data_IF_110425929811
#
_entry.id   IF_110425929811
#
_cell.length_a   1.000
_cell.length_b   1.000
_cell.length_c   1.000
_cell.angle_alpha   90.00
_cell.angle_beta   90.00
_cell.angle_gamma   90.00
#
_symmetry.space_group_name_H-M   'P 1'
#
loop_
_entity.id
_entity.type
_entity.pdbx_description
1 polymer ?
#
# COMPACT_ATOMS: atom_id res chain seq x y z
N UNK A 1 14.57 20.89 -2.29
CA UNK A 1 14.83 19.34 -1.36
C UNK A 1 13.84 19.47 -0.28
N UNK A 2 14.36 20.54 0.84
CA UNK A 2 13.12 20.97 1.91
C UNK A 2 12.35 21.24 1.36
N UNK A 3 11.80 22.03 0.00
CA UNK A 3 10.93 22.40 -0.72
C UNK A 3 9.81 21.77 -0.91
N UNK A 4 10.06 20.43 -1.69
CA UNK A 4 9.89 19.54 -1.94
C UNK A 4 8.71 18.40 -0.56
N UNK A 5 9.45 18.23 0.31
CA UNK A 5 9.29 17.53 1.88
C UNK A 5 8.46 18.99 2.78
N UNK A 6 8.83 19.57 2.32
CA UNK A 6 7.83 21.01 2.95
C UNK A 6 6.56 21.14 2.58
N UNK A 7 6.35 21.13 1.06
CA UNK A 7 5.14 20.74 0.43
C UNK A 7 4.18 19.95 0.10
N UNK A 8 5.07 18.33 0.87
CA UNK A 8 4.66 16.85 1.00
C UNK A 8 4.32 17.62 2.72
N UNK A 9 5.05 17.87 3.30
CA UNK A 9 4.24 17.96 4.66
C UNK A 9 2.66 18.97 4.62
N UNK A 10 2.83 20.03 4.07
CA UNK A 10 1.77 21.15 3.57
C UNK A 10 0.36 20.45 3.24
N UNK A 11 0.62 19.67 2.10
CA UNK A 11 -0.57 18.78 1.32
C UNK A 11 -1.25 18.18 2.67
N UNK A 12 -2.86 18.26 1.98
CA UNK A 12 -3.23 17.03 2.53
C UNK A 12 -3.49 15.65 2.89
N UNK A 13 -3.72 14.91 3.01
CA UNK A 13 -3.65 13.31 2.94
C UNK A 13 -3.62 12.44 1.93
N UNK A 14 -4.54 13.21 1.37
CA UNK A 14 -4.98 13.35 -0.49
C UNK A 14 -4.02 13.57 -1.14
N UNK A 15 -3.53 14.98 -1.11
CA UNK A 15 -2.14 15.03 -2.13
C UNK A 15 -1.01 14.48 -1.99
N UNK A 16 -0.81 14.46 -0.47
CA UNK A 16 0.42 12.83 -0.18
C UNK A 16 0.46 12.17 -0.40
N UNK A 17 -0.76 11.38 -0.68
CA UNK A 17 -1.25 10.25 -1.39
C UNK A 17 -0.94 9.91 -2.82
N UNK A 18 -1.07 11.00 -3.58
CA UNK A 18 -0.80 11.48 -5.26
C UNK A 18 0.77 11.65 -5.42
N UNK A 19 1.37 12.20 -4.55
CA UNK A 19 2.80 12.44 -4.74
C UNK A 19 3.57 11.58 -4.15
N UNK A 20 3.27 10.71 -3.03
CA UNK A 20 4.06 9.72 -2.86
C UNK A 20 3.41 8.12 -3.86
N UNK A 21 2.24 8.10 -4.68
CA UNK A 21 2.08 7.16 -5.48
C UNK A 21 3.20 7.49 -7.08
N UNK A 22 2.87 9.04 -7.58
CA UNK A 22 3.55 9.11 -8.86
C UNK A 22 5.33 9.24 -8.56
N UNK A 23 5.82 9.53 -7.41
CA UNK A 23 7.07 8.69 -6.99
C UNK A 23 7.67 7.76 -7.59
N UNK A 24 6.75 7.22 -6.40
CA UNK A 24 6.70 5.14 -5.81
C UNK A 24 6.35 4.80 -7.71
N UNK A 25 5.30 5.11 -8.49
CA UNK A 25 5.62 4.34 -9.62
C UNK A 25 6.66 5.01 -10.60
N UNK A 26 7.52 6.04 -10.72
CA UNK A 26 8.40 6.86 -11.09
C UNK A 26 9.88 5.75 -10.91
N UNK A 27 9.71 5.40 -9.66
CA UNK A 27 11.33 5.07 -8.92
C UNK A 27 11.45 3.46 -9.09
N UNK A 28 9.74 2.77 -8.95
CA UNK A 28 9.67 1.51 -9.43
C UNK A 28 9.76 0.99 -11.13
N UNK A 29 9.63 1.83 -11.81
CA UNK A 29 9.51 1.63 -13.34
C UNK A 29 10.31 2.28 -14.24
N UNK A 30 10.86 3.61 -13.47
CA UNK A 30 11.34 4.71 -14.53
C UNK A 30 12.63 5.14 -14.32
N UNK A 31 13.67 4.73 -12.83
CA UNK A 31 14.78 5.38 -12.55
C UNK A 31 15.17 4.07 -13.17
N UNK A 32 16.82 4.42 -13.17
CA UNK A 32 17.74 3.59 -13.91
C UNK A 32 19.03 3.98 -12.89
N UNK A 33 19.36 2.78 -11.98
CA UNK A 33 20.12 3.12 -11.51
C UNK A 33 21.92 3.28 -12.20
N UNK A 34 22.26 3.72 -11.48
CA UNK A 34 23.96 4.23 -11.71
C UNK A 34 25.07 3.14 -11.01
N UNK A 35 24.81 2.92 -10.46
CA UNK A 35 25.36 2.31 -9.12
C UNK A 35 24.50 0.67 -8.41
N UNK A 36 25.73 0.08 -8.15
CA UNK A 36 24.81 -1.84 -7.78
C UNK A 36 24.34 -1.44 -6.47
N UNK A 37 24.52 -0.14 -5.88
CA UNK A 37 24.09 -0.38 -4.09
C UNK A 37 22.16 0.67 -4.67
N UNK A 38 22.30 1.23 -5.76
CA UNK A 38 21.01 2.21 -5.88
C UNK A 38 19.99 0.80 -6.49
N UNK A 39 21.05 -0.31 -7.55
CA UNK A 39 20.48 -1.14 -7.74
C UNK A 39 19.62 -2.35 -7.07
N UNK A 40 20.07 -2.29 -5.76
CA UNK A 40 20.29 -3.25 -5.03
C UNK A 40 18.38 -2.51 -3.72
N UNK A 41 18.93 -1.16 -3.78
CA UNK A 41 17.67 -0.65 -3.10
C UNK A 41 16.11 -0.63 -4.02
N UNK A 42 16.43 -0.52 -5.13
CA UNK A 42 15.33 -0.64 -5.89
C UNK A 42 14.76 -1.91 -6.43
N UNK A 43 15.54 -2.80 -6.01
CA UNK A 43 15.26 -4.41 -6.09
C UNK A 43 14.68 -4.69 -4.51
N UNK A 44 15.41 -4.16 -3.61
CA UNK A 44 14.55 -3.99 -2.22
C UNK A 44 13.38 -3.02 -2.19
N UNK A 45 13.01 -2.31 -2.76
CA UNK A 45 11.68 -1.20 -2.60
C UNK A 45 10.20 -1.76 -3.54
N UNK A 46 10.73 -3.37 -4.55
CA UNK A 46 10.03 -3.72 -5.29
C UNK A 46 9.25 -4.94 -4.52
N UNK A 47 10.53 -5.19 -3.67
CA UNK A 47 10.06 -6.54 -2.90
C UNK A 47 9.08 -6.19 -1.65
N UNK A 48 9.61 -4.89 -1.09
CA UNK A 48 8.91 -4.21 0.03
C UNK A 48 7.15 -3.90 -0.26
N UNK A 49 7.48 -3.56 -1.33
CA UNK A 49 5.93 -2.90 -2.03
C UNK A 49 5.09 -4.45 -2.52
N UNK A 50 5.29 -5.38 -2.44
CA UNK A 50 4.78 -6.58 -2.96
C UNK A 50 4.58 -7.12 -1.32
N UNK A 51 5.89 -7.27 -0.20
CA UNK A 51 5.34 -7.78 0.95
C UNK A 51 4.12 -6.38 1.57
N UNK A 52 4.55 -5.48 1.32
CA UNK A 52 3.45 -4.56 2.15
C UNK A 52 1.79 -4.60 1.76
N UNK A 53 1.54 -5.05 0.21
CA UNK A 53 0.44 -5.00 -0.84
C UNK A 53 -0.32 -6.28 0.04
N UNK A 54 1.05 -7.22 0.14
CA UNK A 54 0.28 -8.47 0.05
C UNK A 54 0.24 -9.07 1.57
N UNK A 55 0.65 -8.42 2.31
CA UNK A 55 0.98 -8.55 3.80
C UNK A 55 -1.28 -7.61 4.38
N UNK A 56 -1.17 -6.40 3.74
CA UNK A 56 -1.97 -5.78 3.96
C UNK A 56 -3.15 -6.29 3.65
N UNK A 57 -3.26 -6.95 2.32
CA UNK A 57 -4.83 -7.85 1.96
C UNK A 57 -4.58 -9.05 2.69
N UNK A 58 -3.77 -9.91 2.98
CA UNK A 58 -4.05 -11.14 3.85
C UNK A 58 -4.11 -10.95 5.12
N UNK A 59 -4.17 -10.14 5.49
CA UNK A 59 -4.05 -9.50 7.37
C UNK A 59 -5.99 -8.90 7.67
N UNK A 60 -5.90 -8.25 6.40
CA UNK A 60 -7.46 -7.31 6.63
C UNK A 60 -8.48 -8.27 5.81
N UNK A 61 -8.41 -8.93 5.22
CA UNK A 61 -9.08 -10.39 4.48
C UNK A 61 -9.23 -11.68 5.51
N UNK A 62 -8.32 -11.86 6.77
CA UNK A 62 -7.81 -12.75 7.51
C UNK A 62 -9.27 -12.01 9.02
N UNK A 63 -8.42 -10.77 9.09
CA UNK A 63 -9.21 -10.10 10.11
C UNK A 63 -11.29 -10.19 9.84
N UNK A 64 -11.69 -10.20 8.57
CA UNK A 64 -12.85 -10.24 8.19
C UNK A 64 -13.21 -11.85 8.41
N UNK A 65 -12.78 -12.56 7.98
CA UNK A 65 -12.93 -13.79 8.21
C UNK A 65 -13.26 -14.14 9.88
N UNK A 66 -12.16 -13.47 10.75
CA UNK A 66 -12.11 -14.36 12.13
C UNK A 66 -13.24 -13.13 13.01
N UNK A 67 -13.67 -12.02 12.15
CA UNK A 67 -14.65 -11.22 12.89
C UNK A 67 -16.06 -11.97 12.82
N UNK A 68 -16.11 -12.15 11.11
CA UNK A 68 -17.46 -13.28 10.93
C UNK A 68 -17.78 -14.33 11.71
N UNK A 69 -16.86 -15.36 11.85
CA UNK A 69 -16.49 -15.95 12.51
C UNK A 69 -17.19 -15.84 14.15
N UNK A 70 -16.78 -14.90 14.84
CA UNK A 70 -17.07 -14.31 16.05
C UNK A 70 -18.29 -14.38 16.32
N UNK A 71 -19.02 -13.45 15.14
CA UNK A 71 -20.15 -13.05 15.06
C UNK A 71 -21.30 -14.30 15.03
N UNK A 72 -20.79 -15.50 13.65
CA UNK A 72 -21.80 -16.56 13.80
C UNK A 72 -21.59 -17.35 15.64
N UNK A 73 -20.78 -17.49 16.32
CA UNK A 73 -20.84 -18.00 17.14
C UNK A 73 -21.55 -17.41 18.56
N UNK A 74 -22.30 -16.04 17.97
CA UNK A 74 -23.59 -15.07 18.88
C UNK A 74 -24.65 -15.40 18.31
N UNK A 75 -24.75 -16.38 17.20
CA UNK A 75 -26.32 -16.10 16.64
C UNK A 75 -26.69 -17.63 17.25
N UNK A 76 -28.21 -17.46 17.17
CA UNK A 76 -29.09 -18.65 17.68
C UNK A 76 -28.97 -19.58 16.40
N UNK A 77 -29.71 -20.86 16.58
CA UNK A 77 -29.82 -22.19 15.55
C UNK A 77 -30.61 -21.28 14.28
N UNK A 78 -31.90 -20.81 15.21
CA UNK A 78 -32.98 -20.65 14.04
C UNK A 78 -32.83 -19.50 13.27
N UNK A 79 -31.21 -18.60 13.28
CA UNK A 79 -31.30 -17.00 12.35
C UNK A 79 -30.61 -17.57 11.31
N UNK A 80 -30.17 -19.11 11.07
CA UNK A 80 -29.39 -19.21 10.05
C UNK A 80 -29.89 -19.70 9.15
N UNK A 81 -29.70 -18.35 7.93
CA UNK A 81 -30.84 -18.62 6.45
C UNK A 81 -28.98 -19.28 5.84
N UNK A 82 -28.80 -20.70 4.68
CA UNK A 82 -27.52 -21.06 4.53
C UNK A 82 -26.96 -20.73 3.23
N UNK A 83 -28.12 -20.58 2.35
CA UNK A 83 -27.42 -20.53 0.90
C UNK A 83 -27.46 -19.07 0.56
N UNK A 84 -28.59 -18.10 1.16
CA UNK A 84 -27.71 -16.43 0.03
C UNK A 84 -26.54 -16.25 0.67
N UNK A 85 -26.45 -16.27 2.28
CA UNK A 85 -25.54 -15.26 2.93
C UNK A 85 -24.01 -15.85 2.58
N UNK A 86 -23.85 -16.95 1.79
CA UNK A 86 -22.62 -17.71 1.59
C UNK A 86 -21.91 -16.83 0.48
N UNK A 87 -22.52 -16.22 -0.12
CA UNK A 87 -22.08 -15.64 -1.18
C UNK A 87 -21.93 -14.32 -1.06
N UNK A 88 -22.69 -13.74 -0.43
CA UNK A 88 -22.63 -12.23 0.22
C UNK A 88 -20.88 -12.32 1.42
N UNK A 89 -21.02 -13.62 1.75
CA UNK A 89 -19.75 -13.31 2.84
C UNK A 89 -18.41 -13.28 1.97
N UNK A 90 -18.46 -13.72 0.69
CA UNK A 90 -17.45 -14.49 0.18
C UNK A 90 -17.32 -12.91 -0.14
N UNK A 91 -18.15 -12.13 -1.26
CA UNK A 91 -18.03 -11.19 -1.82
C UNK A 91 -17.17 -10.48 -0.45
N UNK A 92 -17.91 -9.88 0.44
CA UNK A 92 -17.57 -9.03 1.58
C UNK A 92 -15.68 -9.46 2.33
N UNK A 93 -15.33 -10.48 2.19
CA UNK A 93 -14.08 -10.98 2.85
C UNK A 93 -12.84 -10.32 1.65
N UNK A 94 -13.53 -10.46 0.12
CA UNK A 94 -12.64 -10.00 -0.92
C UNK A 94 -12.97 -9.06 -0.84
N UNK A 95 -13.85 -7.76 -0.68
CA UNK A 95 -13.98 -6.27 -0.49
C UNK A 95 -12.85 -6.19 0.65
N UNK A 96 -12.76 -6.87 1.80
CA UNK A 96 -11.61 -6.62 2.70
C UNK A 96 -10.67 -6.80 2.38
N UNK A 97 -10.45 -8.06 1.98
CA UNK A 97 -8.99 -7.77 1.46
C UNK A 97 -8.21 -7.05 0.00
N UNK A 98 -9.43 -6.59 -1.01
CA UNK A 98 -9.00 -5.49 -1.53
C UNK A 98 -8.75 -4.46 -0.70
N UNK A 99 -9.61 -4.17 0.24
CA UNK A 99 -9.24 -2.78 0.94
C UNK A 99 -7.88 -2.81 1.77
N UNK A 100 -7.42 -3.88 2.14
CA UNK A 100 -6.63 -4.36 2.64
C UNK A 100 -5.23 -3.92 1.66
N UNK A 101 -5.47 -4.64 0.36
CA UNK A 101 -4.73 -4.35 -0.73
C UNK A 101 -4.12 -3.10 -0.93
N UNK A 102 -5.35 -1.83 -1.11
CA UNK A 102 -5.17 -0.28 -1.12
C UNK A 102 -4.32 -0.09 0.01
N UNK A 103 -4.67 -0.07 0.93
CA UNK A 103 -4.61 0.61 2.22
C UNK A 103 -2.52 0.54 2.52
N UNK A 104 -2.61 -1.31 1.83
CA UNK A 104 -0.35 -1.68 1.99
C UNK A 104 0.04 -1.14 1.02
N UNK A 105 -0.61 -0.67 -0.40
CA UNK A 105 -0.36 0.06 -1.84
C UNK A 105 0.66 1.32 -0.71
N UNK A 106 -0.99 2.30 -0.28
CA UNK A 106 -0.91 3.51 0.11
C UNK A 106 0.20 3.71 0.86
N UNK A 107 0.38 2.97 2.15
CA UNK A 107 1.57 3.00 3.23
C UNK A 107 2.96 2.24 2.32
N UNK A 108 2.86 1.52 1.32
CA UNK A 108 4.37 0.86 1.08
C UNK A 108 4.47 2.45 -0.23
N UNK A 109 3.86 2.91 -0.92
CA UNK A 109 4.12 4.42 -1.68
C UNK A 109 4.63 5.71 -1.01
N UNK A 110 3.96 5.62 0.52
CA UNK A 110 4.10 6.93 1.52
C UNK A 110 5.53 6.72 2.08
N UNK A 111 6.18 4.95 3.01
CA UNK A 111 7.10 4.39 2.99
C UNK A 111 8.42 4.82 1.79
N UNK A 112 8.27 4.53 0.38
CA UNK A 112 9.18 4.57 -0.53
C UNK A 112 9.40 6.21 -0.52
N UNK A 113 8.68 7.11 -1.06
CA UNK A 113 9.01 7.98 -0.78
C UNK A 113 9.49 9.02 0.44
N UNK A 114 9.39 8.57 1.61
CA UNK A 114 10.17 8.98 2.73
C UNK A 114 11.47 8.99 2.85
N UNK A 115 11.73 7.43 2.20
CA UNK A 115 13.06 6.92 2.78
C UNK A 115 14.20 7.04 1.39
N UNK A 116 14.18 7.84 0.59
CA UNK A 116 14.60 7.31 -0.87
C UNK A 116 15.32 9.36 -1.00
N UNK A 117 15.28 9.81 0.07
CA UNK A 117 15.79 11.06 0.09
C UNK A 117 17.14 11.89 -1.00
N UNK A 118 17.94 10.75 -1.18
CA UNK A 118 19.01 10.52 -1.95
C UNK A 118 18.70 10.63 -3.42
N UNK A 119 17.72 9.80 -4.03
CA UNK A 119 16.76 9.63 -5.48
C UNK A 119 16.67 10.93 -5.75
N UNK A 120 15.60 11.82 -4.75
CA UNK A 120 15.40 13.60 -5.21
C UNK A 120 16.29 14.29 -5.18
N UNK A 121 17.55 14.45 -4.45
CA UNK A 121 18.44 15.21 -4.87
C UNK A 121 18.71 15.02 -6.12
N UNK A 122 19.22 13.43 -6.44
CA UNK A 122 19.82 13.29 -7.51
C UNK A 122 18.85 13.87 -8.89
N UNK A 123 17.45 13.89 -8.71
CA UNK A 123 16.50 14.18 -9.44
C UNK A 123 17.04 15.75 -9.57
N UNK A 124 16.31 16.26 -8.72
CA UNK A 124 16.70 17.63 -8.73
C UNK A 124 18.47 18.44 -9.84
N UNK A 125 19.11 17.48 -8.98
CA UNK A 125 20.58 17.74 -9.83
C UNK A 125 20.70 17.78 -11.17
N UNK A 126 19.92 16.28 -11.84
CA UNK A 126 19.86 15.98 -13.24
C UNK A 126 18.75 17.22 -14.02
N UNK A 127 17.88 18.02 -13.54
CA UNK A 127 16.86 18.69 -13.74
C UNK A 127 17.69 20.22 -14.21
N UNK A 128 18.48 20.53 -12.91
CA UNK A 128 19.67 21.96 -12.93
C UNK A 128 20.43 21.51 -14.28
N UNK A 129 20.75 20.62 -14.72
CA UNK A 129 21.72 20.08 -16.06
C UNK A 129 21.01 20.87 -17.45
#
# INVERSE_FOLDING_TARGET
MEEDFIEYRRQTARGKAVMAKKFAKFYINRFRPLTEVEEKDQKQARLLYRCFTLFGGVSIGFLSFRYRKFRYSQMNFWEHSMESVAVQNLANDLTWAFLGYVTGHLIACDYIFKNRNYIHERLAVERDQ
#
